data_IF_789624249669
#
_entry.id   IF_789624249669
#
_cell.length_a   1.000
_cell.length_b   1.000
_cell.length_c   1.000
_cell.angle_alpha   90.00
_cell.angle_beta   90.00
_cell.angle_gamma   90.00
#
_symmetry.space_group_name_H-M   'P 1'
#
loop_
_entity.id
_entity.type
_entity.pdbx_description
1 polymer ?
#
# COMPACT_ATOMS: atom_id res chain seq x y z
N UNK A 1 16.89 -12.15 8.53
CA UNK A 1 16.62 -13.34 7.72
C UNK A 1 15.40 -12.89 6.45
N UNK A 2 15.91 -13.33 5.41
CA UNK A 2 14.56 -13.40 4.51
C UNK A 2 13.87 -14.42 4.74
N UNK A 3 12.53 -14.38 4.60
CA UNK A 3 11.18 -15.09 4.85
C UNK A 3 10.37 -15.28 4.36
N UNK A 4 9.20 -16.35 3.85
CA UNK A 4 8.54 -16.18 2.48
C UNK A 4 8.24 -15.81 1.81
N UNK A 5 9.12 -16.13 0.65
CA UNK A 5 9.39 -16.13 -0.62
C UNK A 5 8.38 -16.57 -1.49
N UNK A 6 8.38 -15.32 -2.63
CA UNK A 6 7.18 -15.57 -3.56
C UNK A 6 7.53 -14.90 -4.91
N UNK A 7 7.48 -15.95 -5.72
CA UNK A 7 8.05 -15.31 -7.27
C UNK A 7 6.99 -15.76 -8.59
N UNK A 8 6.08 -14.66 -9.15
CA UNK A 8 4.91 -14.89 -9.96
C UNK A 8 5.64 -13.88 -11.16
N UNK A 9 4.77 -13.64 -12.75
CA UNK A 9 4.91 -13.14 -13.83
C UNK A 9 3.86 -12.08 -13.62
N UNK A 10 4.08 -10.89 -14.30
CA UNK A 10 3.16 -9.69 -14.42
C UNK A 10 3.12 -9.37 -15.47
N UNK A 11 1.93 -8.92 -16.34
CA UNK A 11 2.59 -8.42 -18.06
C UNK A 11 1.83 -7.41 -17.70
N UNK A 12 2.78 -6.67 -18.66
CA UNK A 12 3.43 -5.13 -19.05
C UNK A 12 2.16 -4.45 -19.45
N UNK A 13 1.39 -5.41 -19.79
CA UNK A 13 0.57 -4.32 -20.72
C UNK A 13 -1.14 -5.11 -20.06
N UNK A 14 -1.45 -5.87 -19.44
CA UNK A 14 -2.57 -6.30 -18.90
C UNK A 14 -2.34 -5.95 -17.66
N UNK A 15 -3.74 -6.01 -16.77
CA UNK A 15 -4.02 -5.92 -15.10
C UNK A 15 -4.15 -6.99 -15.06
N UNK A 16 -4.59 -7.71 -15.73
CA UNK A 16 -4.70 -9.82 -15.62
C UNK A 16 -3.61 -10.48 -14.53
N UNK A 17 -3.94 -10.89 -14.06
CA UNK A 17 -3.02 -12.26 -13.56
C UNK A 17 -2.18 -13.09 -14.52
N UNK A 18 -1.55 -13.60 -14.15
CA UNK A 18 -0.70 -14.65 -15.15
C UNK A 18 -0.52 -16.15 -14.26
N UNK A 19 -0.77 -17.25 -15.22
CA UNK A 19 0.10 -18.23 -14.66
C UNK A 19 1.81 -18.04 -14.61
N UNK A 20 1.76 -19.10 -13.58
CA UNK A 20 3.77 -18.91 -13.15
C UNK A 20 4.17 -19.67 -14.45
N UNK A 21 3.93 -20.37 -15.51
CA UNK A 21 4.23 -20.96 -16.67
C UNK A 21 4.38 -20.43 -18.04
N UNK A 22 3.78 -18.93 -17.64
CA UNK A 22 3.48 -18.07 -19.02
C UNK A 22 5.45 -17.49 -19.03
N UNK A 23 5.68 -17.81 -20.36
CA UNK A 23 6.56 -16.92 -21.26
C UNK A 23 6.47 -16.34 -21.89
N UNK A 24 6.87 -15.32 -21.95
CA UNK A 24 6.65 -13.82 -23.01
C UNK A 24 7.95 -12.64 -22.76
N UNK A 25 8.09 -12.28 -24.07
CA UNK A 25 8.85 -11.04 -24.05
C UNK A 25 7.98 -9.73 -23.37
N UNK A 26 6.63 -9.96 -23.10
CA UNK A 26 5.43 -8.87 -22.59
C UNK A 26 5.59 -9.03 -20.97
N UNK A 27 6.26 -9.55 -20.32
CA UNK A 27 6.15 -10.24 -18.97
C UNK A 27 7.03 -9.51 -18.91
N UNK A 28 6.80 -9.51 -16.88
CA UNK A 28 8.29 -9.07 -15.53
C UNK A 28 8.04 -9.68 -14.35
N UNK A 29 8.80 -10.49 -14.03
CA UNK A 29 8.96 -10.94 -12.69
C UNK A 29 8.96 -10.29 -11.49
N UNK A 30 8.23 -10.80 -10.86
CA UNK A 30 8.04 -10.35 -9.47
C UNK A 30 8.93 -10.69 -8.42
N UNK A 31 9.95 -10.74 -7.40
CA UNK A 31 10.43 -11.71 -6.77
C UNK A 31 10.10 -10.36 -5.38
N UNK A 32 9.31 -11.45 -4.38
CA UNK A 32 8.34 -10.88 -3.32
C UNK A 32 9.51 -11.54 -1.96
N UNK A 33 10.16 -10.70 -0.97
CA UNK A 33 10.11 -11.44 0.67
C UNK A 33 10.00 -10.85 1.78
N UNK A 34 9.71 -11.38 2.44
CA UNK A 34 9.32 -10.80 4.03
C UNK A 34 10.60 -10.81 5.10
N UNK A 35 11.32 -9.67 4.78
CA UNK A 35 12.23 -9.46 6.37
C UNK A 35 11.91 -9.32 7.66
N UNK A 36 12.78 -10.46 8.33
CA UNK A 36 12.50 -11.00 9.82
C UNK A 36 12.50 -9.69 10.73
N UNK A 37 13.91 -9.29 10.26
CA UNK A 37 14.30 -7.96 11.21
C UNK A 37 13.63 -7.08 11.14
N UNK A 38 12.79 -6.56 10.19
CA UNK A 38 12.06 -5.38 10.03
C UNK A 38 10.65 -5.52 10.19
N UNK A 39 9.97 -6.78 10.06
CA UNK A 39 8.75 -7.31 10.08
C UNK A 39 8.06 -6.81 9.05
N UNK A 40 8.87 -6.62 7.95
CA UNK A 40 8.24 -6.32 6.36
C UNK A 40 8.13 -6.79 5.56
N UNK A 41 7.84 -5.81 4.29
CA UNK A 41 7.62 -7.24 3.18
C UNK A 41 7.99 -6.42 1.92
N UNK A 42 8.96 -6.91 1.22
CA UNK A 42 9.57 -5.88 -0.04
C UNK A 42 9.42 -6.93 -1.19
N UNK A 43 9.32 -6.29 -2.26
CA UNK A 43 9.18 -7.13 -3.76
C UNK A 43 10.06 -6.08 -4.41
N UNK A 44 10.70 -6.84 -5.62
CA UNK A 44 11.29 -6.14 -6.63
C UNK A 44 10.85 -6.46 -7.76
N UNK A 45 10.84 -5.95 -9.23
CA UNK A 45 10.18 -5.88 -10.10
C UNK A 45 11.73 -6.64 -11.41
N UNK A 46 12.15 -7.67 -12.11
CA UNK A 46 12.76 -7.96 -12.59
C UNK A 46 12.65 -8.73 -13.72
N UNK A 47 13.75 -8.94 -14.43
CA UNK A 47 13.54 -10.03 -15.56
C UNK A 47 14.25 -11.23 -15.54
N UNK A 48 13.76 -12.80 -15.43
CA UNK A 48 13.77 -13.82 -15.38
C UNK A 48 14.24 -14.65 -16.64
N UNK A 49 15.66 -14.81 -16.11
CA UNK A 49 15.98 -15.97 -17.48
C UNK A 49 15.99 -17.21 -17.15
N UNK A 50 14.73 -17.99 -17.90
CA UNK A 50 14.59 -19.35 -17.70
C UNK A 50 15.64 -20.47 -18.09
N UNK A 51 16.23 -20.29 -18.78
CA UNK A 51 18.07 -20.95 -19.43
C UNK A 51 18.57 -20.39 -18.52
N UNK A 52 18.80 -19.86 -17.60
CA UNK A 52 20.15 -19.63 -17.01
C UNK A 52 19.81 -19.70 -15.11
N UNK A 53 18.57 -19.79 -15.37
CA UNK A 53 17.74 -19.72 -13.52
C UNK A 53 18.24 -18.61 -13.28
N UNK A 54 17.95 -17.56 -13.37
CA UNK A 54 18.41 -16.51 -12.86
C UNK A 54 17.42 -15.11 -12.94
N UNK A 55 17.20 -14.72 -11.64
CA UNK A 55 16.88 -13.15 -12.07
C UNK A 55 17.50 -12.41 -11.67
N UNK A 56 17.43 -10.79 -12.63
CA UNK A 56 17.99 -9.89 -12.11
C UNK A 56 17.17 -9.02 -12.00
N UNK A 57 17.33 -7.84 -10.96
CA UNK A 57 16.53 -6.55 -10.49
C UNK A 57 16.30 -5.70 -11.63
N UNK A 58 15.03 -4.94 -11.89
CA UNK A 58 15.50 -3.91 -12.43
C UNK A 58 16.38 -2.80 -12.21
N UNK A 59 16.53 -1.82 -12.63
CA UNK A 59 18.16 -0.82 -12.41
C UNK A 59 16.90 0.30 -11.23
N UNK A 60 17.42 0.44 -10.05
CA UNK A 60 16.50 1.34 -9.29
C UNK A 60 15.22 0.42 -7.95
N UNK A 61 15.23 -1.27 -8.60
CA UNK A 61 14.68 -2.20 -7.75
C UNK A 61 15.04 -2.59 -7.28
N UNK A 62 15.37 -2.03 -5.71
CA UNK A 62 16.30 -2.64 -4.46
C UNK A 62 15.75 -3.60 -3.63
N UNK A 63 16.25 -4.77 -2.78
CA UNK A 63 16.37 -5.61 -1.96
C UNK A 63 16.43 -5.78 -0.92
N UNK A 64 16.73 -4.47 -0.22
CA UNK A 64 16.56 -3.77 0.99
C UNK A 64 15.73 -3.08 1.81
N UNK A 65 16.13 -2.25 2.82
CA UNK A 65 14.75 -1.93 3.68
C UNK A 65 14.26 -0.48 2.78
N UNK A 66 15.33 0.05 1.60
CA UNK A 66 14.98 0.98 1.07
C UNK A 66 13.73 0.66 -0.57
N UNK A 67 13.61 -0.54 -0.47
CA UNK A 67 12.93 -1.15 -1.07
C UNK A 67 10.91 -1.10 -1.22
N UNK A 68 10.66 -1.52 -2.52
CA UNK A 68 9.14 -1.30 -2.58
C UNK A 68 8.46 -2.16 -1.92
N UNK A 69 7.40 -1.97 -0.86
CA UNK A 69 6.34 -2.27 -0.02
C UNK A 69 4.69 -2.96 -0.91
N UNK A 70 4.45 -3.89 -0.68
CA UNK A 70 2.18 -3.60 -1.05
C UNK A 70 1.73 -2.77 0.04
N UNK A 71 2.72 -2.72 1.30
CA UNK A 71 1.96 -2.04 1.99
C UNK A 71 2.69 -1.53 3.21
N UNK A 72 2.83 -0.36 3.45
CA UNK A 72 3.83 0.53 4.44
C UNK A 72 3.47 0.81 5.79
N UNK A 73 2.11 -0.17 6.20
CA UNK A 73 1.83 0.20 7.26
C UNK A 73 1.89 -1.63 8.00
N UNK A 74 0.98 -2.27 9.01
CA UNK A 74 1.19 -3.35 9.42
C UNK A 74 0.69 -4.64 8.49
N UNK A 75 1.55 -5.01 7.66
CA UNK A 75 1.49 -6.07 6.51
C UNK A 75 2.48 -7.16 6.65
N UNK A 76 2.83 -8.29 6.91
CA UNK A 76 3.41 -9.35 6.62
C UNK A 76 3.12 -10.65 5.98
N UNK A 77 4.03 -11.91 5.69
CA UNK A 77 3.93 -13.29 5.12
C UNK A 77 2.86 -13.02 3.87
N UNK A 78 2.81 -12.09 3.38
CA UNK A 78 1.88 -12.54 2.15
C UNK A 78 2.07 -13.28 1.11
N UNK A 79 1.42 -14.19 0.63
CA UNK A 79 1.23 -15.38 -0.69
C UNK A 79 0.42 -14.68 -1.84
N UNK A 80 0.98 -14.64 -3.08
CA UNK A 80 0.04 -14.47 -4.29
C UNK A 80 -0.30 -16.18 -4.59
N UNK A 81 -1.62 -16.15 -5.08
CA UNK A 81 -2.08 -17.26 -5.94
C UNK A 81 -2.56 -17.06 -6.95
N UNK A 82 -2.73 -17.73 -7.79
CA UNK A 82 -3.13 -17.43 -9.48
C UNK A 82 -4.69 -18.41 -8.79
N UNK A 83 -5.43 -17.03 -9.53
CA UNK A 83 -7.03 -17.80 -9.71
C UNK A 83 -7.44 -17.87 -11.07
N UNK A 84 -7.87 -19.27 -11.56
CA UNK A 84 -8.07 -19.28 -12.95
C UNK A 84 -9.32 -19.17 -13.43
N UNK A 85 -10.14 -19.00 -12.16
CA UNK A 85 -11.73 -18.55 -12.34
C UNK A 85 -12.13 -17.48 -12.40
N UNK A 86 -10.95 -16.52 -12.00
CA UNK A 86 -11.46 -15.05 -11.78
C UNK A 86 -10.35 -14.11 -12.20
N UNK A 87 -10.80 -13.89 -13.63
CA UNK A 87 -9.81 -12.37 -14.20
C UNK A 87 -10.87 -11.31 -13.42
N UNK A 88 -9.52 -11.07 -12.44
CA UNK A 88 -10.22 -9.64 -11.56
C UNK A 88 -9.73 -8.47 -12.83
N UNK A 89 -10.60 -8.16 -12.64
CA UNK A 89 -11.30 -6.51 -13.01
C UNK A 89 -12.03 -6.07 -11.89
N UNK A 90 -12.10 -5.48 -11.18
CA UNK A 90 -12.68 -4.70 -10.55
C UNK A 90 -12.53 -3.20 -10.33
N UNK A 91 -13.05 -2.50 -10.79
CA UNK A 91 -13.06 -1.12 -10.94
C UNK A 91 -14.21 -0.66 -9.97
N UNK A 92 -13.77 -0.02 -9.06
CA UNK A 92 -14.84 0.85 -7.81
C UNK A 92 -14.29 2.32 -8.16
N UNK A 93 -15.07 2.82 -8.42
CA UNK A 93 -14.59 4.42 -8.64
C UNK A 93 -16.03 5.12 -8.62
N UNK A 94 -15.83 6.16 -7.79
CA UNK A 94 -16.81 7.09 -7.35
C UNK A 94 -16.04 8.43 -7.59
N UNK A 95 -16.26 9.24 -8.22
CA UNK A 95 -15.68 10.53 -8.79
C UNK A 95 -15.60 11.78 -7.48
N UNK A 96 -14.76 11.72 -6.79
CA UNK A 96 -14.23 13.33 -5.49
C UNK A 96 -13.85 14.57 -6.72
N UNK A 97 -14.27 15.45 -5.74
CA UNK A 97 -13.24 17.17 -5.89
C UNK A 97 -12.32 17.10 -5.16
N UNK A 98 -11.11 18.09 -5.64
CA UNK A 98 -10.03 18.77 -5.25
C UNK A 98 -9.78 19.49 -3.62
N UNK A 99 -9.47 19.12 -2.65
CA UNK A 99 -8.42 20.13 -1.77
C UNK A 99 -7.66 19.15 -0.75
N UNK A 100 -7.39 19.82 0.22
CA UNK A 100 -6.66 18.77 1.11
C UNK A 100 -8.01 17.73 1.94
N UNK A 101 -7.82 16.90 1.52
CA UNK A 101 -8.76 15.94 1.38
C UNK A 101 -8.58 14.40 2.63
N UNK A 102 -9.35 14.28 3.58
CA UNK A 102 -8.71 12.74 4.32
C UNK A 102 -10.46 12.66 4.67
N UNK A 103 -9.58 11.21 5.98
CA UNK A 103 -10.99 10.60 6.49
C UNK A 103 -10.31 10.79 8.03
N UNK A 104 -11.26 11.28 9.07
CA UNK A 104 -11.36 11.13 10.51
C UNK A 104 -11.81 9.35 10.28
N UNK A 105 -11.48 8.48 10.77
CA UNK A 105 -11.97 7.38 10.77
C UNK A 105 -11.93 6.64 12.33
N UNK A 106 -13.02 5.66 12.21
CA UNK A 106 -13.04 5.18 14.04
C UNK A 106 -12.59 6.93 14.96
N UNK A 107 -13.82 7.36 14.95
CA UNK A 107 -13.64 8.60 15.55
C UNK A 107 -14.22 8.93 16.53
N UNK A 108 -14.50 8.93 17.77
CA UNK A 108 -15.76 9.38 18.88
C UNK A 108 -15.79 11.18 18.34
N UNK A 109 -17.48 10.93 18.77
CA UNK A 109 -18.15 11.95 18.87
C UNK A 109 -17.22 13.26 18.63
N UNK A 110 -16.77 13.39 19.77
CA UNK A 110 -15.86 15.05 20.16
C UNK A 110 -14.18 14.53 19.60
N UNK A 111 -14.24 13.95 19.35
CA UNK A 111 -12.45 13.30 18.72
C UNK A 111 -11.66 13.10 19.29
N UNK A 112 -12.14 12.69 20.49
CA UNK A 112 -11.31 12.50 21.87
C UNK A 112 -10.40 11.29 21.33
N UNK A 113 -10.80 10.50 20.36
CA UNK A 113 -10.24 9.11 19.64
C UNK A 113 -10.60 9.39 18.39
N UNK A 114 -9.41 9.48 17.24
CA UNK A 114 -9.35 9.32 15.76
C UNK A 114 -8.37 8.54 15.27
N UNK A 115 -8.33 8.27 14.17
CA UNK A 115 -7.34 7.78 12.83
C UNK A 115 -7.54 8.59 11.78
N UNK A 116 -6.44 9.28 11.81
CA UNK A 116 -6.25 10.38 10.58
C UNK A 116 -5.83 9.61 9.12
N UNK A 117 -6.44 10.17 8.25
CA UNK A 117 -5.73 9.12 6.94
C UNK A 117 -5.97 10.90 5.92
N UNK A 118 -5.10 11.31 5.56
CA UNK A 118 -4.91 12.34 4.78
C UNK A 118 -3.99 12.14 3.56
N UNK A 119 -3.74 13.08 2.76
CA UNK A 119 -2.40 13.61 1.77
C UNK A 119 -2.43 14.69 1.68
N UNK A 120 -0.75 15.04 2.06
CA UNK A 120 -0.64 16.34 1.90
C UNK A 120 0.40 16.31 0.79
N UNK A 121 0.21 17.59 -0.21
CA UNK A 121 1.14 17.71 -1.43
C UNK A 121 2.11 18.68 -1.16
N UNK A 122 3.51 18.34 -1.98
CA UNK A 122 4.50 19.36 -1.59
C UNK A 122 4.64 19.42 -3.41
N UNK A 123 5.11 20.53 -3.85
CA UNK A 123 6.16 20.72 -4.47
C UNK A 123 7.53 20.61 -4.83
N UNK A 124 7.95 19.89 -5.83
CA UNK A 124 9.76 19.96 -5.99
C UNK A 124 9.98 21.21 -6.59
N UNK A 125 10.71 22.19 -6.04
CA UNK A 125 11.04 23.44 -7.00
C UNK A 125 11.95 23.12 -7.84
N UNK A 126 12.72 22.92 -8.08
CA UNK A 126 13.49 21.99 -8.73
C UNK A 126 13.35 21.25 -10.67
N UNK A 127 12.05 20.50 -10.34
CA UNK A 127 11.66 19.84 -10.81
C UNK A 127 10.05 19.89 -11.91
N UNK A 128 9.77 21.14 -10.69
CA UNK A 128 7.96 21.42 -11.26
C UNK A 128 7.13 20.61 -11.10
N UNK A 129 7.91 18.66 -10.55
CA UNK A 129 6.93 18.11 -10.07
C UNK A 129 6.12 17.61 -8.65
N UNK A 130 5.09 17.19 -8.61
CA UNK A 130 4.29 17.25 -7.08
C UNK A 130 4.47 15.71 -6.86
N UNK A 131 4.51 15.83 -5.51
CA UNK A 131 4.48 14.70 -4.67
C UNK A 131 3.96 14.63 -3.51
N UNK A 132 2.63 13.81 -3.29
CA UNK A 132 1.41 13.55 -2.39
C UNK A 132 2.35 12.14 -1.29
N UNK A 133 2.17 12.72 0.23
CA UNK A 133 2.06 12.24 1.22
C UNK A 133 1.52 11.64 1.67
N UNK A 134 0.92 10.83 1.69
CA UNK A 134 -0.11 9.77 2.18
C UNK A 134 0.07 9.55 3.72
N UNK A 135 -1.10 9.94 4.43
CA UNK A 135 -0.34 9.94 6.03
C UNK A 135 -1.83 8.98 6.72
N UNK A 136 -1.21 7.79 7.45
CA UNK A 136 -2.59 7.33 8.22
C UNK A 136 -1.48 7.74 9.71
N UNK A 137 -2.33 8.12 10.13
CA UNK A 137 -1.97 8.70 11.61
C UNK A 137 -3.06 8.44 12.64
N UNK A 138 -1.90 7.54 13.77
CA UNK A 138 -2.96 6.51 15.11
C UNK A 138 -2.12 6.97 16.33
N UNK A 139 -1.84 8.28 16.25
CA UNK A 139 -1.40 8.60 17.68
C UNK A 139 -2.53 9.18 18.71
N UNK A 140 -3.63 9.49 18.24
CA UNK A 140 -4.77 9.53 18.57
C UNK A 140 -5.96 8.63 18.60
N UNK A 141 -5.45 8.03 18.08
CA UNK A 141 -6.33 6.30 18.14
C UNK A 141 -7.34 5.67 18.97
N UNK A 142 -6.43 5.89 19.96
CA UNK A 142 -6.85 5.11 21.57
C UNK A 142 -6.73 6.29 22.94
N UNK A 143 -7.61 5.94 23.88
CA UNK A 143 -7.53 6.40 25.20
C UNK A 143 -6.55 5.50 25.86
N UNK A 144 -6.03 4.57 25.22
CA UNK A 144 -4.72 3.64 26.40
C UNK A 144 -3.74 4.10 25.84
N UNK A 145 -2.78 4.61 26.88
CA UNK A 145 -1.30 5.29 27.03
C UNK A 145 -0.33 4.05 26.76
N UNK A 146 -0.43 2.99 26.93
CA UNK A 146 0.44 2.18 27.44
C UNK A 146 -0.09 0.99 26.58
N UNK A 147 0.81 -0.11 26.11
CA UNK A 147 1.29 -1.18 25.03
C UNK A 147 0.54 -1.53 23.64
N UNK A 148 -0.17 0.12 23.27
CA UNK A 148 -0.60 0.16 21.98
C UNK A 148 0.36 0.55 21.07
N UNK A 149 0.89 0.06 20.17
CA UNK A 149 1.42 1.01 19.04
C UNK A 149 0.48 1.67 17.73
N UNK A 150 1.04 2.41 18.28
CA UNK A 150 0.57 4.02 17.66
C UNK A 150 1.23 4.52 16.60
N UNK A 151 2.25 3.86 15.80
CA UNK A 151 2.52 3.66 15.44
C UNK A 151 2.68 5.10 13.40
N UNK A 152 3.22 5.92 13.15
CA UNK A 152 2.20 6.70 12.19
C UNK A 152 2.70 6.36 11.11
N UNK A 153 2.16 5.93 9.66
CA UNK A 153 3.03 5.72 8.34
C UNK A 153 2.74 6.64 7.44
N UNK A 154 3.37 6.72 6.28
CA UNK A 154 3.42 7.40 4.96
C UNK A 154 3.88 7.19 4.12
N UNK A 155 3.69 6.58 2.85
CA UNK A 155 4.41 6.36 1.39
C UNK A 155 4.46 7.94 0.96
N UNK A 156 5.46 8.07 0.42
CA UNK A 156 5.54 9.05 -0.63
C UNK A 156 4.96 8.31 -1.90
N UNK A 157 4.00 9.52 -2.66
CA UNK A 157 3.25 8.96 -4.56
C UNK A 157 3.62 10.25 -5.15
N UNK A 158 4.57 9.80 -5.95
CA UNK A 158 4.46 10.75 -7.65
C UNK A 158 3.03 10.90 -8.23
N UNK A 159 2.15 12.50 -8.07
CA UNK A 159 1.40 12.65 -8.39
C UNK A 159 1.35 13.93 -9.19
N UNK A 160 0.79 14.04 -10.24
CA UNK A 160 0.09 15.13 -11.42
C UNK A 160 -0.49 15.82 -11.19
N UNK A 161 -0.55 16.98 -10.21
CA UNK A 161 -2.26 17.46 -9.88
C UNK A 161 -2.33 18.50 -10.95
N UNK A 162 -1.50 18.30 -11.94
CA UNK A 162 -2.53 19.58 -13.49
C UNK A 162 -3.59 18.53 -13.97
N UNK A 163 -3.36 16.99 -13.73
CA UNK A 163 -3.78 15.98 -14.43
C UNK A 163 -4.44 14.93 -13.81
N UNK A 164 -3.85 14.50 -12.70
CA UNK A 164 -4.35 13.52 -11.88
C UNK A 164 -5.55 13.87 -10.54
N UNK A 165 -6.49 13.25 -10.66
CA UNK A 165 -7.45 14.11 -9.20
C UNK A 165 -6.51 12.44 -8.31
N UNK A 166 -6.97 13.03 -7.27
CA UNK A 166 -6.32 12.31 -6.23
C UNK A 166 -7.37 11.63 -5.65
N UNK A 167 -7.15 10.25 -5.46
CA UNK A 167 -8.38 9.02 -5.05
C UNK A 167 -7.67 8.48 -3.87
N UNK A 168 -8.62 8.34 -2.84
CA UNK A 168 -8.62 7.66 -1.74
C UNK A 168 -9.89 6.56 -1.16
N UNK A 169 -9.90 5.71 -1.48
CA UNK A 169 -10.39 4.30 -0.48
C UNK A 169 -9.63 3.85 0.81
N UNK A 170 -10.99 3.63 1.82
CA UNK A 170 -10.76 3.34 3.03
C UNK A 170 -11.82 2.19 2.93
N UNK A 171 -11.25 1.32 3.68
CA UNK A 171 -11.99 -0.06 4.22
C UNK A 171 -11.79 0.00 6.06
N UNK A 172 -12.73 -0.48 6.54
CA UNK A 172 -12.76 0.22 8.30
C UNK A 172 -13.79 -1.09 8.52
N UNK A 173 -13.12 -1.66 9.49
CA UNK A 173 -13.67 -3.13 9.99
C UNK A 173 -13.04 -3.28 11.50
N UNK A 174 -13.94 -2.73 11.86
CA UNK A 174 -13.90 -2.29 13.92
C UNK A 174 -12.28 -1.96 14.06
N UNK A 175 -11.32 -2.94 14.25
CA UNK A 175 -10.29 -2.73 14.63
C UNK A 175 -9.05 -2.90 13.50
N UNK A 176 -9.32 -2.91 12.18
CA UNK A 176 -8.68 -2.56 11.12
C UNK A 176 -8.73 -1.71 10.10
N UNK A 177 -7.89 -0.96 9.49
CA UNK A 177 -8.08 0.15 8.46
C UNK A 177 -7.16 -0.09 7.34
N UNK A 178 -7.62 -0.39 6.23
CA UNK A 178 -7.06 -0.40 5.25
C UNK A 178 -7.15 0.77 4.08
N UNK A 179 -6.27 1.58 3.95
CA UNK A 179 -5.88 2.58 3.00
C UNK A 179 -5.37 2.38 1.80
N UNK A 180 -6.05 2.53 0.67
CA UNK A 180 -5.74 2.83 -0.87
C UNK A 180 -5.70 4.15 -1.27
N UNK A 181 -4.22 4.79 -1.64
CA UNK A 181 -4.05 5.87 -2.41
C UNK A 181 -3.88 5.76 -3.62
N UNK A 182 -4.14 6.58 -4.39
CA UNK A 182 -4.02 6.40 -6.19
C UNK A 182 -4.48 5.03 -6.93
N UNK A 183 -5.54 4.83 -6.59
CA UNK A 183 -5.92 3.28 -7.24
C UNK A 183 -5.10 2.53 -6.85
N UNK A 184 -4.46 1.93 -5.34
CA UNK A 184 -3.66 1.25 -4.90
C UNK A 184 -2.20 1.52 -5.20
N UNK A 185 -2.01 2.17 -6.08
CA UNK A 185 -0.24 2.71 -5.94
C UNK A 185 0.40 2.46 -4.63
N UNK A 186 -0.43 3.55 -3.30
CA UNK A 186 -0.34 3.42 -2.02
C UNK A 186 -0.90 2.44 -1.18
N UNK A 187 -0.76 1.55 -0.32
CA UNK A 187 -0.90 0.72 0.26
C UNK A 187 -0.89 1.01 2.01
N UNK A 188 -1.68 1.74 2.68
CA UNK A 188 -1.96 1.51 4.25
C UNK A 188 -2.29 0.54 5.13
N UNK A 189 -2.29 -0.79 6.11
CA UNK A 189 -2.91 -1.14 6.78
C UNK A 189 -2.60 -1.00 7.90
N UNK A 190 -3.67 -0.59 8.68
CA UNK A 190 -3.62 -0.20 10.06
C UNK A 190 -4.61 -0.83 11.22
N UNK A 191 -3.85 -1.37 12.49
CA UNK A 191 -4.12 -1.78 13.64
C UNK A 191 -4.65 -0.92 14.44
N UNK A 192 -6.18 -0.56 15.09
CA UNK A 192 -6.15 0.37 15.91
C UNK A 192 -7.63 -0.06 17.08
N UNK A 193 -7.16 0.73 17.89
CA UNK A 193 -7.98 0.24 19.35
C UNK A 193 -8.67 1.51 20.57
N UNK A 194 -10.03 1.79 19.87
CA UNK A 194 -10.52 2.90 19.99
C UNK A 194 -10.99 2.39 21.67
N UNK A 195 -11.40 3.15 22.37
CA UNK A 195 -12.18 2.81 23.85
C UNK A 195 -13.77 3.41 23.34
N UNK A 196 -13.55 4.51 22.82
CA UNK A 196 -14.90 5.47 22.71
C UNK A 196 -15.75 5.32 21.44
N UNK A 197 -14.81 4.88 20.22
CA UNK A 197 -14.85 4.95 18.41
C UNK A 197 -15.51 3.61 18.77
N UNK A 198 -16.62 2.44 19.04
CA UNK A 198 -17.32 1.47 18.32
C UNK A 198 -18.35 1.06 18.78
N UNK A 199 -18.64 0.63 17.34
CA UNK A 199 -20.07 0.75 17.44
C UNK A 199 -20.83 1.39 16.58
N UNK A 200 -21.86 2.03 16.87
CA UNK A 200 -22.97 3.33 16.79
C UNK A 200 -22.00 4.55 17.15
N UNK A 201 -21.25 4.31 17.84
CA UNK A 201 -20.16 5.18 18.59
C UNK A 201 -18.68 5.46 17.72
N UNK A 202 -18.97 5.34 16.69
CA UNK A 202 -17.98 5.24 15.82
C UNK A 202 -18.34 6.17 14.23
#
# INVERSE_FOLDING_TARGET
>A
MRVCPDFFPASIISKLGLDTSVISSSIKHELKVSLDDTKREYYTIGIYYHVKDKYIPHSGSMDNNSGRRYDYGKFYASKACFDSDKNREKEASKRGSVGPFGLFVLASKGLEEETVVIFRNFKDPKSNSYVALMCSDHSRSSLVEQDLDKTTNGPFLNVNPAHDKLSLRTLIDHSIVECFGEEGKACITSRVYPKLAIGDRA
#
